data_IF_097892912555
#
_entry.id   IF_097892912555
#
_cell.length_a   1.000
_cell.length_b   1.000
_cell.length_c   1.000
_cell.angle_alpha   90.00
_cell.angle_beta   90.00
_cell.angle_gamma   90.00
#
_symmetry.space_group_name_H-M   'P 1'
#
loop_
_entity.id
_entity.type
_entity.pdbx_description
1 polymer ?
#
# COMPACT_ATOMS: atom_id res chain seq x y z
N UNK A 1 0.19 -2.88 -12.58
CA UNK A 1 0.05 -2.15 -11.55
C UNK A 1 0.71 -3.47 -10.04
N UNK A 2 1.34 -2.86 -9.24
CA UNK A 2 1.75 -3.66 -7.66
C UNK A 2 1.94 -3.00 -6.56
N UNK A 3 1.41 -3.43 -5.58
CA UNK A 3 1.51 -2.79 -4.29
C UNK A 3 2.46 -3.19 -3.58
N UNK A 4 3.58 -2.91 -2.96
CA UNK A 4 4.20 -3.89 -1.70
C UNK A 4 4.45 -2.90 -0.64
N UNK A 5 4.13 -3.58 0.19
CA UNK A 5 4.06 -2.84 1.83
C UNK A 5 5.32 -3.56 2.44
N UNK A 6 5.71 -3.06 3.51
CA UNK A 6 6.86 -3.50 4.98
C UNK A 6 6.23 -2.20 5.73
N UNK A 7 6.44 -3.33 7.17
CA UNK A 7 5.79 -2.73 8.74
C UNK A 7 7.13 -3.52 9.36
N UNK A 8 7.19 -2.61 10.38
CA UNK A 8 8.17 -3.00 11.60
C UNK A 8 7.94 -4.55 11.88
N UNK A 9 8.97 -5.60 12.21
CA UNK A 9 8.93 -6.70 12.21
C UNK A 9 7.91 -6.97 13.60
N UNK A 10 7.55 -6.19 14.37
CA UNK A 10 6.96 -6.65 15.52
C UNK A 10 5.29 -6.73 15.01
N UNK A 11 5.38 -6.15 13.43
CA UNK A 11 3.70 -6.06 12.94
C UNK A 11 3.62 -7.83 12.15
N UNK A 12 2.39 -7.57 11.82
CA UNK A 12 2.34 -8.87 10.66
C UNK A 12 1.18 -8.56 9.48
N UNK A 13 1.60 -8.08 8.32
CA UNK A 13 0.78 -7.45 7.09
C UNK A 13 0.28 -8.71 6.56
N UNK A 14 -0.97 -9.18 6.25
CA UNK A 14 -2.10 -9.69 5.18
C UNK A 14 -2.31 -8.70 4.03
N UNK A 15 -1.68 -8.86 3.10
CA UNK A 15 -2.14 -8.00 1.67
C UNK A 15 -3.68 -8.89 1.25
N UNK A 16 -4.69 -8.67 0.83
CA UNK A 16 -6.00 -9.32 0.25
C UNK A 16 -5.59 -8.79 -1.40
N UNK A 17 -6.09 -9.56 -2.03
CA UNK A 17 -6.08 -9.13 -3.04
C UNK A 17 -6.63 -7.76 -4.00
N UNK A 18 -5.90 -7.53 -4.73
CA UNK A 18 -6.32 -6.54 -5.43
C UNK A 18 -7.75 -6.19 -6.72
N UNK A 19 -8.24 -5.60 -6.15
CA UNK A 19 -9.56 -5.45 -7.24
C UNK A 19 -8.91 -5.87 -8.66
N UNK A 20 -8.32 -4.87 -9.42
CA UNK A 20 -8.28 -5.12 -10.59
C UNK A 20 -6.45 -4.89 -11.09
N UNK A 21 -5.95 -5.14 -11.93
CA UNK A 21 -4.61 -4.35 -11.68
C UNK A 21 -4.20 -3.47 -12.83
N UNK A 22 -5.81 -2.59 -13.42
CA UNK A 22 -5.89 -1.80 -14.54
C UNK A 22 -6.16 -0.52 -14.05
N UNK A 23 -6.09 0.54 -13.72
CA UNK A 23 -6.62 2.24 -13.83
C UNK A 23 -7.17 2.78 -14.98
N UNK A 24 -8.48 2.33 -15.61
CA UNK A 24 -8.60 3.23 -17.12
C UNK A 24 -8.46 4.44 -17.34
N UNK A 25 -7.29 5.07 -18.49
CA UNK A 25 -7.22 6.74 -18.54
C UNK A 25 -8.48 7.39 -18.47
N UNK A 26 -8.47 8.65 -17.90
CA UNK A 26 -9.39 9.49 -17.75
C UNK A 26 -10.32 9.29 -17.32
N UNK A 27 -10.23 8.44 -16.09
CA UNK A 27 -11.49 7.91 -15.59
C UNK A 27 -11.16 8.12 -13.86
N UNK A 28 -12.76 8.28 -13.62
CA UNK A 28 -12.93 8.15 -11.63
C UNK A 28 -12.91 6.82 -11.14
N UNK A 29 -12.31 5.77 -11.98
CA UNK A 29 -12.39 4.59 -11.54
C UNK A 29 -10.92 4.11 -10.68
N UNK A 30 -11.19 3.53 -9.48
CA UNK A 30 -10.11 3.18 -8.63
C UNK A 30 -9.79 1.67 -8.60
N UNK A 31 -8.40 1.15 -8.22
CA UNK A 31 -8.33 -0.11 -7.85
C UNK A 31 -8.20 -0.13 -6.36
N UNK A 32 -8.48 -1.07 -5.58
CA UNK A 32 -8.72 -1.01 -4.12
C UNK A 32 -7.55 -2.45 -3.93
N UNK A 33 -7.45 -2.34 -2.52
CA UNK A 33 -6.42 -3.77 -2.08
C UNK A 33 -6.82 -3.57 -0.53
N UNK A 34 -7.17 -4.73 0.17
CA UNK A 34 -7.60 -4.62 1.26
C UNK A 34 -6.37 -5.40 2.30
N UNK A 35 -5.74 -4.45 2.99
CA UNK A 35 -5.06 -4.62 3.64
C UNK A 35 -5.09 -5.15 5.61
N UNK A 36 -4.96 -5.78 5.89
CA UNK A 36 -5.09 -6.30 7.60
C UNK A 36 -3.81 -5.98 8.38
N UNK A 37 -3.46 -5.43 9.46
CA UNK A 37 -2.70 -5.05 10.13
C UNK A 37 -2.51 -5.40 10.93
N UNK A 38 -1.80 -6.87 11.93
CA UNK A 38 -1.64 -7.43 13.51
C UNK A 38 -0.47 -6.59 14.17
N UNK A 39 -0.98 -5.69 15.26
CA UNK A 39 -0.12 -4.62 16.02
C UNK A 39 -0.50 -5.50 17.41
N UNK A 40 0.41 -6.71 17.84
CA UNK A 40 0.31 -7.09 19.35
C UNK A 40 0.96 -6.30 20.27
N UNK A 41 1.97 -5.14 19.73
CA UNK A 41 2.43 -4.52 20.93
C UNK A 41 1.70 -2.90 21.20
N UNK A 42 0.60 -2.48 20.48
CA UNK A 42 0.21 -1.26 20.31
C UNK A 42 1.32 -0.40 19.56
N UNK A 43 2.35 -0.39 19.07
CA UNK A 43 3.20 0.06 18.66
C UNK A 43 3.13 1.17 18.11
N UNK A 44 3.63 2.03 17.89
CA UNK A 44 3.51 3.43 16.77
C UNK A 44 3.17 2.58 14.87
N UNK A 45 2.03 3.25 14.24
CA UNK A 45 1.99 2.49 13.21
C UNK A 45 2.95 3.19 11.93
N UNK A 46 3.58 2.14 11.53
CA UNK A 46 4.78 3.01 10.32
C UNK A 46 4.85 1.99 9.38
N UNK A 47 4.36 2.34 8.14
CA UNK A 47 4.27 1.83 6.63
C UNK A 47 5.34 2.17 5.43
N UNK A 48 6.46 1.42 5.11
CA UNK A 48 7.06 1.96 4.41
C UNK A 48 6.30 1.00 3.08
N UNK A 49 5.86 1.95 1.56
CA UNK A 49 4.88 1.45 0.40
C UNK A 49 5.88 2.00 -0.55
N UNK A 50 5.63 0.46 -1.49
CA UNK A 50 5.82 0.87 -2.69
C UNK A 50 5.00 0.41 -3.71
N UNK A 51 4.63 1.05 -5.06
CA UNK A 51 3.70 1.01 -5.90
C UNK A 51 4.68 1.25 -7.36
N UNK A 52 4.68 0.37 -8.19
CA UNK A 52 4.72 0.06 -9.54
C UNK A 52 3.86 -0.01 -10.48
N UNK A 53 3.42 0.37 -11.48
CA UNK A 53 2.60 0.29 -12.83
C UNK A 53 3.77 0.88 -14.02
N UNK A 54 2.79 0.26 -15.04
CA UNK A 54 3.25 0.82 -16.70
C UNK A 54 2.20 2.31 -16.86
N UNK A 55 2.71 2.93 -17.57
CA UNK A 55 2.00 4.30 -17.71
C UNK A 55 2.61 4.54 -18.99
N UNK A 56 1.85 4.35 -20.17
CA UNK A 56 2.34 4.72 -21.58
C UNK A 56 3.50 4.35 -22.05
N UNK A 57 4.08 2.92 -21.67
CA UNK A 57 4.91 2.19 -21.94
C UNK A 57 6.22 2.31 -21.28
N UNK A 58 6.19 3.09 -20.22
CA UNK A 58 7.02 3.23 -19.13
C UNK A 58 6.79 2.72 -17.69
N UNK A 59 7.76 1.82 -17.05
CA UNK A 59 7.67 1.24 -16.37
C UNK A 59 7.76 2.53 -14.46
N UNK A 60 6.68 3.03 -14.11
CA UNK A 60 6.91 4.02 -13.10
C UNK A 60 6.80 3.14 -11.56
N UNK A 61 7.45 4.29 -10.94
CA UNK A 61 7.53 3.53 -9.44
C UNK A 61 7.68 4.92 -8.40
N UNK A 62 6.53 4.82 -7.16
CA UNK A 62 6.60 5.59 -6.17
C UNK A 62 6.45 4.98 -5.20
N UNK A 63 7.70 5.63 -4.35
CA UNK A 63 7.75 4.92 -2.82
C UNK A 63 7.52 6.26 -1.58
N UNK A 64 6.94 5.69 -0.49
CA UNK A 64 6.62 6.56 0.49
C UNK A 64 6.13 5.76 1.81
N UNK A 65 6.69 6.35 2.68
CA UNK A 65 6.34 5.94 4.54
C UNK A 65 4.54 6.93 4.68
N UNK A 66 3.84 5.72 5.33
CA UNK A 66 2.70 6.38 6.09
C UNK A 66 3.42 6.29 7.58
N UNK A 67 3.24 7.54 8.89
CA UNK A 67 3.22 7.37 9.86
C UNK A 67 2.05 8.07 10.65
N UNK A 68 1.28 7.14 11.78
CA UNK A 68 -0.07 7.50 12.26
C UNK A 68 0.24 8.11 13.46
N UNK A 69 0.68 9.61 13.44
CA UNK A 69 0.54 9.65 15.04
C UNK A 69 -0.59 9.64 15.79
N UNK A 70 -0.43 9.00 17.07
CA UNK A 70 -1.60 8.76 17.74
C UNK A 70 -2.09 9.93 18.81
N UNK A 71 -3.05 10.63 18.08
CA UNK A 71 -3.83 11.98 18.62
C UNK A 71 -3.97 11.30 19.77
N UNK A 72 -3.46 11.51 21.25
CA UNK A 72 -4.06 11.65 22.42
C UNK A 72 -5.20 12.80 22.90
#
# INVERSE_FOLDING_TARGET
>A
MELQLAAPKTMQINMGRVSSSVIPPKSFKSVFQNITLHNPNNELLRLRFKVTYDQLGVQMEQIGEYCCHKNI
#
